data_IF_752240856762
#
_entry.id   IF_752240856762
#
_cell.length_a   1.000
_cell.length_b   1.000
_cell.length_c   1.000
_cell.angle_alpha   90.00
_cell.angle_beta   90.00
_cell.angle_gamma   90.00
#
_symmetry.space_group_name_H-M   'P 1'
#
loop_
_entity.id
_entity.type
_entity.pdbx_description
1 polymer ?
#
# COMPACT_ATOMS: atom_id res chain seq x y z
N UNK A 1 25.56 19.51 -24.79
CA UNK A 1 24.79 18.41 -23.61
C UNK A 1 23.51 19.94 -23.40
N UNK A 2 22.90 19.60 -23.91
CA UNK A 2 21.53 20.97 -23.61
C UNK A 2 21.49 20.97 -22.10
N UNK A 3 20.74 22.28 -21.76
CA UNK A 3 20.60 22.27 -20.62
C UNK A 3 19.04 21.73 -20.80
N UNK A 4 18.20 21.36 -21.29
CA UNK A 4 17.16 20.63 -21.80
C UNK A 4 17.35 19.04 -21.55
N UNK A 5 18.55 18.65 -21.46
CA UNK A 5 18.90 16.90 -21.67
C UNK A 5 18.75 16.89 -19.33
N UNK A 6 18.79 17.42 -18.57
CA UNK A 6 19.71 17.54 -17.53
C UNK A 6 18.29 17.91 -16.75
N UNK A 7 17.27 18.31 -17.57
CA UNK A 7 15.34 18.18 -16.68
C UNK A 7 14.62 16.96 -17.20
N UNK A 8 15.48 16.15 -17.73
CA UNK A 8 14.64 14.54 -17.81
C UNK A 8 15.29 14.00 -17.20
N UNK A 9 15.38 13.96 -16.10
CA UNK A 9 15.07 12.90 -14.80
C UNK A 9 14.20 12.50 -15.10
N UNK A 10 13.57 11.57 -15.39
CA UNK A 10 12.58 10.45 -15.30
C UNK A 10 12.20 10.01 -13.83
N UNK A 11 11.18 11.14 -13.00
CA UNK A 11 11.57 10.51 -11.85
C UNK A 11 10.38 9.35 -11.89
N UNK A 12 10.47 8.23 -11.66
CA UNK A 12 10.30 6.42 -11.38
C UNK A 12 8.86 7.22 -10.52
N UNK A 13 7.64 6.63 -10.47
CA UNK A 13 6.47 6.89 -9.83
C UNK A 13 6.36 6.54 -8.48
N UNK A 14 6.78 5.26 -8.09
CA UNK A 14 7.21 4.33 -7.58
C UNK A 14 8.31 3.93 -6.84
N UNK A 15 9.33 3.67 -7.56
CA UNK A 15 10.41 3.27 -7.48
C UNK A 15 11.58 4.34 -7.23
N UNK A 16 11.68 5.00 -6.73
CA UNK A 16 12.53 6.41 -6.27
C UNK A 16 12.60 6.36 -5.20
N UNK A 17 13.87 6.99 -4.31
CA UNK A 17 13.78 6.84 -3.11
C UNK A 17 13.09 8.29 -2.81
N UNK A 18 13.44 9.43 -3.25
CA UNK A 18 12.78 10.54 -2.76
C UNK A 18 11.11 10.73 -2.51
N UNK A 19 10.36 9.65 -3.69
CA UNK A 19 9.26 9.45 -3.49
C UNK A 19 8.76 8.83 -2.92
N UNK A 20 9.54 7.47 -2.48
CA UNK A 20 9.24 6.55 -1.64
C UNK A 20 9.65 7.65 -0.05
N UNK A 21 10.68 8.28 -0.11
CA UNK A 21 10.44 9.39 1.15
C UNK A 21 9.83 10.36 1.82
N UNK A 22 9.08 11.15 0.62
CA UNK A 22 8.17 11.56 0.68
C UNK A 22 6.57 10.94 0.87
N UNK A 23 6.60 9.86 0.63
CA UNK A 23 5.44 9.20 0.86
C UNK A 23 5.39 8.54 3.04
N UNK A 24 6.57 8.77 3.55
CA UNK A 24 7.08 8.38 4.63
C UNK A 24 6.16 9.57 5.63
N UNK A 25 5.77 10.37 4.88
CA UNK A 25 5.46 11.75 5.95
C UNK A 25 3.98 11.22 6.99
N UNK A 26 3.30 10.33 5.58
CA UNK A 26 1.99 9.58 6.33
C UNK A 26 2.20 8.85 7.39
N UNK A 27 3.33 8.12 7.35
CA UNK A 27 3.84 7.28 8.58
C UNK A 27 4.09 7.74 9.87
N UNK A 28 4.73 9.36 9.68
CA UNK A 28 4.91 9.86 11.01
C UNK A 28 3.70 10.87 11.68
N UNK A 29 2.71 11.14 10.63
CA UNK A 29 1.50 11.75 10.68
C UNK A 29 0.48 10.89 11.66
N UNK A 30 0.24 9.54 11.04
CA UNK A 30 -0.22 8.32 11.76
C UNK A 30 0.40 8.61 13.23
N UNK A 31 1.82 8.11 13.54
CA UNK A 31 2.08 7.78 14.94
C UNK A 31 2.03 9.35 15.70
N UNK A 32 1.65 10.32 15.14
CA UNK A 32 1.02 11.45 15.98
C UNK A 32 -0.08 11.61 16.25
N UNK A 33 -0.74 11.35 15.57
CA UNK A 33 -1.99 11.54 15.31
C UNK A 33 -3.02 9.79 16.38
N UNK A 34 -1.93 8.95 16.52
CA UNK A 34 -2.78 8.07 17.08
C UNK A 34 -1.65 7.39 17.92
N UNK A 35 -0.74 7.80 18.66
CA UNK A 35 0.23 7.17 19.40
C UNK A 35 0.07 6.22 20.13
N UNK A 36 -0.93 5.58 20.00
CA UNK A 36 -0.95 3.78 20.34
C UNK A 36 -1.59 3.29 19.62
N UNK A 37 -1.49 3.90 17.95
CA UNK A 37 -1.80 2.37 17.10
C UNK A 37 -0.48 1.49 17.18
N UNK A 38 -1.66 0.13 16.89
CA UNK A 38 -0.69 -1.33 16.81
C UNK A 38 -0.77 -1.88 15.47
N UNK A 39 -1.67 -1.10 14.69
CA UNK A 39 -1.20 -2.02 13.18
C UNK A 39 -1.75 -0.85 11.92
N UNK A 40 -1.26 -0.77 10.53
CA UNK A 40 -1.43 0.39 10.04
C UNK A 40 -1.64 -0.78 8.14
N UNK A 41 -2.40 -0.37 7.66
CA UNK A 41 -2.86 -1.35 6.48
C UNK A 41 -2.91 -0.45 5.65
N UNK A 42 -2.12 -0.51 4.39
CA UNK A 42 -1.85 0.21 2.99
C UNK A 42 -1.93 0.00 2.27
N UNK A 43 -2.75 0.20 1.04
CA UNK A 43 -2.56 -0.55 -0.35
C UNK A 43 -0.82 -0.53 -1.27
N UNK A 44 -1.09 -1.55 -2.23
CA UNK A 44 -0.04 -2.11 -2.87
C UNK A 44 -0.47 -2.28 -3.81
N UNK A 45 0.30 -0.63 -4.68
CA UNK A 45 0.57 -0.96 -6.63
C UNK A 45 2.08 -1.44 -6.94
N UNK A 46 2.69 -0.59 -6.95
CA UNK A 46 4.01 -0.70 -7.57
C UNK A 46 4.93 -0.41 -6.13
N UNK A 47 4.49 -0.16 -4.83
CA UNK A 47 5.17 -0.19 -3.69
C UNK A 47 5.42 1.04 -2.84
N UNK A 48 5.60 2.19 -3.49
CA UNK A 48 6.25 3.03 -3.34
C UNK A 48 5.53 3.82 -1.92
N UNK A 49 3.96 3.57 -1.88
CA UNK A 49 2.98 4.28 -0.68
C UNK A 49 3.87 3.67 0.50
N UNK A 50 3.46 2.15 0.54
CA UNK A 50 3.70 1.04 1.47
C UNK A 50 5.51 1.51 2.25
N UNK A 51 6.30 1.39 1.14
CA UNK A 51 7.78 1.32 1.45
C UNK A 51 8.16 2.93 2.25
N UNK A 52 7.53 3.79 1.64
CA UNK A 52 7.97 4.92 2.90
C UNK A 52 7.08 5.23 4.41
N UNK A 53 5.81 4.63 3.82
CA UNK A 53 4.93 4.20 5.32
C UNK A 53 5.50 3.61 6.53
N UNK A 54 6.39 1.95 5.92
CA UNK A 54 6.70 1.21 6.72
C UNK A 54 8.07 1.65 7.51
N UNK A 55 8.88 2.30 6.45
CA UNK A 55 10.03 2.74 6.93
C UNK A 55 10.25 3.95 7.91
N UNK A 56 8.77 5.08 7.58
CA UNK A 56 8.78 5.73 9.01
C UNK A 56 8.61 5.33 10.30
N UNK A 57 7.74 4.23 10.15
CA UNK A 57 6.95 3.79 11.52
C UNK A 57 7.94 2.69 12.15
N UNK A 58 8.23 1.95 11.21
CA UNK A 58 9.36 0.80 12.08
C UNK A 58 10.70 1.56 12.00
N UNK A 59 10.95 2.94 11.67
CA UNK A 59 11.98 3.30 12.32
C UNK A 59 11.80 3.85 13.77
N UNK A 60 10.81 4.26 14.08
CA UNK A 60 10.56 5.10 15.39
C UNK A 60 9.88 3.76 16.28
N UNK A 61 8.72 3.15 15.55
CA UNK A 61 7.63 2.42 16.40
C UNK A 61 8.07 0.86 15.81
N UNK A 62 9.02 0.07 16.17
CA UNK A 62 9.17 -1.26 15.48
C UNK A 62 8.50 -2.29 15.49
N UNK A 63 7.79 -2.11 16.55
CA UNK A 63 6.51 -2.99 17.29
C UNK A 63 5.49 -2.67 16.35
N UNK A 64 4.73 -1.24 16.19
CA UNK A 64 3.64 -1.55 15.05
C UNK A 64 4.03 -2.05 14.17
N UNK A 65 2.62 -3.38 13.72
CA UNK A 65 2.45 -3.94 12.55
C UNK A 65 2.05 -2.76 11.44
N UNK A 66 2.75 -3.28 9.98
CA UNK A 66 2.41 -2.58 8.86
C UNK A 66 1.91 -3.77 8.04
N UNK A 67 1.04 -3.48 6.90
CA UNK A 67 0.34 -4.95 5.82
C UNK A 67 -0.20 -4.35 5.12
N UNK A 68 0.10 -4.99 4.11
CA UNK A 68 0.11 -4.87 2.67
C UNK A 68 -0.94 -5.22 2.29
N UNK A 69 -1.72 -4.28 1.09
CA UNK A 69 -2.79 -5.16 0.59
C UNK A 69 -2.85 -5.02 -0.94
N UNK A 70 -3.30 -5.97 -1.83
CA UNK A 70 -3.78 -5.85 -2.71
C UNK A 70 -4.41 -6.42 -3.50
N UNK A 71 -5.09 -5.84 -4.62
CA UNK A 71 -6.36 -6.67 -5.61
C UNK A 71 -5.77 -8.21 -6.18
N UNK A 72 -6.74 -9.20 -5.39
CA UNK A 72 -6.20 -10.64 -6.09
C UNK A 72 -6.01 -10.58 -7.80
N UNK A 73 -6.50 -9.77 -8.32
CA UNK A 73 -6.26 -9.83 -9.88
C UNK A 73 -5.36 -9.11 -10.19
N UNK A 74 -4.25 -8.26 -9.38
CA UNK A 74 -3.13 -7.42 -9.82
C UNK A 74 -1.80 -8.24 -8.17
N UNK A 75 -2.26 -8.68 -8.10
CA UNK A 75 -0.91 -9.09 -6.63
C UNK A 75 0.32 -10.08 -7.27
N UNK A 76 1.02 -8.50 -7.93
CA UNK A 76 2.28 -8.75 -8.25
C UNK A 76 3.64 -8.94 -6.95
N UNK A 77 3.31 -7.80 -5.98
CA UNK A 77 3.89 -7.49 -4.98
C UNK A 77 3.87 -8.55 -3.56
N UNK A 78 2.94 -9.11 -3.53
CA UNK A 78 1.80 -10.30 -2.99
C UNK A 78 2.92 -11.33 -3.26
N UNK A 79 3.31 -12.02 -4.53
CA UNK A 79 3.26 -13.09 -5.18
C UNK A 79 5.83 -12.90 -4.68
N UNK A 80 5.50 -11.42 -4.74
CA UNK A 80 7.00 -11.65 -4.77
C UNK A 80 7.49 -11.54 -3.19
N UNK A 81 6.98 -10.93 -2.30
CA UNK A 81 7.24 -11.08 -0.64
C UNK A 81 6.74 -12.48 -0.41
N UNK A 82 6.30 -13.15 -1.04
CA UNK A 82 5.32 -14.91 -0.68
C UNK A 82 6.69 -15.73 -0.92
N UNK A 83 6.84 -15.88 -2.17
CA UNK A 83 8.02 -16.88 -2.82
C UNK A 83 9.23 -16.33 -2.83
N UNK A 84 9.56 -15.19 -2.43
CA UNK A 84 11.08 -14.74 -2.53
C UNK A 84 11.19 -14.75 -3.59
N UNK A 85 10.39 -14.46 -4.91
CA UNK A 85 10.98 -14.26 -6.19
C UNK A 85 10.06 -12.78 -7.18
N UNK A 86 10.77 -12.28 -7.34
CA UNK A 86 10.75 -10.84 -8.28
C UNK A 86 10.37 -11.45 -9.55
N UNK A 87 9.08 -11.03 -10.36
CA UNK A 87 8.34 -11.20 -11.17
C UNK A 87 7.44 -10.62 -12.00
N UNK A 88 7.71 -10.31 -13.27
CA UNK A 88 6.26 -9.78 -13.58
C UNK A 88 5.52 -11.06 -13.77
N UNK A 89 3.83 -10.14 -13.46
CA UNK A 89 2.65 -10.95 -13.92
C UNK A 89 2.75 -10.68 -15.33
N UNK A 90 2.36 -12.21 -16.15
CA UNK A 90 1.85 -11.92 -17.19
C UNK A 90 0.45 -10.91 -17.91
N UNK A 91 -0.62 -11.01 -16.70
CA UNK A 91 -1.34 -10.31 -16.93
C UNK A 91 -1.92 -9.74 -15.80
N UNK A 92 -2.95 -8.76 -15.39
CA UNK A 92 -3.72 -8.03 -14.60
C UNK A 92 -5.31 -7.48 -14.71
N UNK A 93 -5.93 -8.02 -13.74
CA UNK A 93 -7.35 -7.41 -14.02
C UNK A 93 -8.09 -7.20 -12.91
N UNK A 94 -8.27 -6.29 -12.48
CA UNK A 94 -9.05 -5.29 -11.50
C UNK A 94 -9.38 -3.98 -11.59
N UNK A 95 -10.28 -3.55 -11.59
CA UNK A 95 -11.20 -1.94 -11.32
C UNK A 95 -10.32 -1.31 -10.52
N UNK A 96 -9.90 -1.66 -9.26
CA UNK A 96 -8.56 -0.59 -8.69
C UNK A 96 -7.44 -0.92 -9.65
N UNK A 97 -7.87 0.29 -10.95
CA UNK A 97 -6.86 0.48 -11.47
C UNK A 97 -5.33 1.24 -11.02
N UNK A 98 -5.64 2.06 -10.55
CA UNK A 98 -4.93 2.82 -9.55
C UNK A 98 -3.55 1.41 -9.15
N UNK A 99 -3.82 0.81 -8.53
CA UNK A 99 -3.13 -0.71 -8.03
C UNK A 99 -2.60 -1.66 -8.92
N UNK A 100 -2.78 -1.56 -10.34
CA UNK A 100 -3.03 -2.57 -11.18
C UNK A 100 -1.33 -2.77 -12.17
N UNK A 101 -0.51 -2.78 -11.35
CA UNK A 101 0.62 -2.82 -11.42
C UNK A 101 0.91 -4.40 -11.61
N UNK A 102 1.41 -5.03 -13.15
CA UNK A 102 2.43 -5.85 -13.46
C UNK A 102 3.83 -6.42 -12.73
N UNK A 103 4.68 -5.46 -12.57
CA UNK A 103 6.26 -5.62 -12.08
C UNK A 103 6.29 -4.26 -11.14
N UNK A 104 6.85 -4.81 -9.62
CA UNK A 104 7.07 -4.60 -7.95
C UNK A 104 8.13 -4.05 -8.77
N UNK A 105 8.46 -2.49 -8.08
CA UNK A 105 9.44 -1.83 -8.24
C UNK A 105 10.75 -2.68 -7.34
N UNK A 106 12.21 -2.87 -7.70
CA UNK A 106 13.39 -3.43 -6.83
C UNK A 106 13.37 -2.50 -5.98
N UNK A 107 13.35 -1.60 -6.03
CA UNK A 107 13.70 -0.58 -4.60
C UNK A 107 12.23 -0.90 -3.63
N UNK A 108 11.78 -0.60 -3.89
CA UNK A 108 10.28 -0.87 -3.10
C UNK A 108 9.85 -2.17 -2.80
N UNK A 109 10.47 -3.56 -3.43
CA UNK A 109 10.28 -5.08 -2.82
C UNK A 109 11.36 -5.36 -2.10
N UNK A 110 12.54 -5.00 -2.05
CA UNK A 110 13.12 -4.43 -0.91
C UNK A 110 13.35 -4.26 0.61
N UNK A 111 12.94 -2.83 0.24
CA UNK A 111 12.16 -2.14 1.73
C UNK A 111 10.60 -3.03 2.00
N UNK A 112 9.98 -3.24 1.32
CA UNK A 112 8.98 -4.09 1.82
C UNK A 112 9.36 -5.66 2.30
N UNK A 113 10.12 -6.08 1.71
CA UNK A 113 10.95 -7.38 2.36
C UNK A 113 11.25 -7.08 3.67
N UNK A 114 11.76 -5.94 3.94
CA UNK A 114 12.53 -5.52 4.95
C UNK A 114 11.42 -5.14 6.44
N UNK A 115 10.81 -4.19 6.00
CA UNK A 115 10.01 -3.18 6.89
C UNK A 115 8.25 -3.89 6.99
N UNK A 116 8.08 -4.75 6.29
CA UNK A 116 6.55 -5.09 6.00
C UNK A 116 6.23 -6.32 6.46
N UNK A 117 5.13 -6.57 7.68
CA UNK A 117 5.17 -7.60 8.45
C UNK A 117 4.34 -8.87 7.40
N UNK A 118 3.21 -8.46 6.64
CA UNK A 118 2.90 -9.50 5.65
C UNK A 118 1.71 -8.40 4.42
N UNK A 119 1.55 -9.34 3.53
CA UNK A 119 0.91 -8.54 2.42
C UNK A 119 -0.35 -9.68 2.47
N UNK A 120 -1.56 -8.96 1.94
CA UNK A 120 -2.63 -10.25 1.72
C UNK A 120 -3.54 -9.08 0.75
N UNK A 121 -4.46 -10.27 -0.04
CA UNK A 121 -5.29 -9.72 -1.23
C UNK A 121 -6.59 -10.12 -0.58
N UNK A 122 -7.67 -8.29 -1.56
CA UNK A 122 -8.90 -8.82 -1.74
C UNK A 122 -9.10 -9.00 -2.89
N UNK A 123 -10.40 -9.35 -3.26
CA UNK A 123 -11.24 -9.93 -4.57
C UNK A 123 -12.26 -8.41 -4.16
N UNK A 124 -12.43 -8.13 -6.10
CA UNK A 124 -12.85 -7.25 -6.78
C UNK A 124 -14.65 -6.92 -5.80
N UNK A 125 -15.18 -8.10 -5.44
CA UNK A 125 -16.36 -7.82 -4.48
C UNK A 125 -16.10 -7.60 -3.41
N UNK A 126 -15.03 -7.94 -2.60
CA UNK A 126 -14.59 -7.81 -1.01
C UNK A 126 -14.39 -5.76 -1.54
N UNK A 127 -13.58 -5.33 -2.21
CA UNK A 127 -13.14 -4.30 -2.57
C UNK A 127 -14.29 -3.16 -2.64
N UNK A 128 -15.43 -3.70 -3.65
CA UNK A 128 -16.46 -3.10 -4.14
C UNK A 128 -17.33 -2.60 -2.96
N UNK A 129 -17.81 -4.03 -1.67
CA UNK A 129 -18.22 -3.76 -0.55
C UNK A 129 -17.67 -2.81 0.63
N UNK A 130 -16.36 -2.60 0.31
CA UNK A 130 -15.57 -1.69 0.99
C UNK A 130 -15.77 -0.48 0.60
N UNK A 131 -16.07 -0.08 -0.81
CA UNK A 131 -16.22 1.43 -1.13
C UNK A 131 -17.91 1.48 -0.88
N UNK A 132 -18.68 0.69 -0.56
CA UNK A 132 -19.81 0.90 -0.36
C UNK A 132 -20.15 1.46 0.92
N UNK A 133 -19.39 0.68 1.97
CA UNK A 133 -19.03 0.87 3.58
C UNK A 133 -18.75 2.20 3.84
N UNK A 134 -17.63 2.64 3.08
CA UNK A 134 -16.95 3.98 3.04
C UNK A 134 -18.39 5.07 2.84
N UNK A 135 -18.71 4.54 1.78
CA UNK A 135 -20.24 5.64 1.46
C UNK A 135 -21.57 5.72 2.27
N UNK A 136 -21.53 4.73 2.39
CA UNK A 136 -22.83 4.75 3.70
C UNK A 136 -22.18 4.84 5.09
N UNK A 137 -21.47 4.23 5.72
CA UNK A 137 -21.23 4.61 6.93
C UNK A 137 -20.48 5.95 7.50
N UNK A 138 -19.54 5.91 6.86
CA UNK A 138 -18.27 7.10 6.81
C UNK A 138 -18.64 8.14 5.64
N UNK A 139 -19.60 8.29 5.02
CA UNK A 139 -19.77 9.16 4.00
C UNK A 139 -18.00 9.60 3.31
N UNK A 140 -17.36 8.67 3.22
CA UNK A 140 -16.34 9.23 2.60
C UNK A 140 -16.28 8.07 1.34
N UNK A 141 -15.91 8.84 -0.06
CA UNK A 141 -15.93 8.46 -1.66
C UNK A 141 -14.26 8.17 -1.33
N UNK A 142 -14.42 6.74 -1.42
CA UNK A 142 -12.90 6.21 -1.75
C UNK A 142 -12.64 5.49 -3.68
N UNK A 143 -11.91 5.39 -4.18
CA UNK A 143 -11.39 4.81 -5.14
C UNK A 143 -11.01 3.24 -4.94
N UNK A 144 -10.94 2.24 -5.82
CA UNK A 144 -11.16 1.12 -5.64
C UNK A 144 -9.82 1.00 -4.64
N UNK A 145 -8.74 1.39 -5.22
CA UNK A 145 -6.89 1.45 -4.35
C UNK A 145 -7.70 1.53 -3.30
N UNK A 146 -7.90 2.50 -2.97
CA UNK A 146 -7.83 3.60 -1.77
C UNK A 146 -8.79 2.31 -0.58
N UNK A 147 -9.67 1.71 -1.20
CA UNK A 147 -10.86 1.20 -0.37
C UNK A 147 -10.30 -0.29 0.06
N UNK A 148 -9.03 -0.71 -0.29
CA UNK A 148 -8.26 -2.06 -0.60
C UNK A 148 -7.96 -2.52 0.96
N UNK A 149 -7.29 -1.46 2.02
CA UNK A 149 -7.43 -1.65 3.17
C UNK A 149 -8.35 -2.08 4.21
N UNK A 150 -9.60 -1.09 3.65
CA UNK A 150 -11.00 -1.39 4.42
C UNK A 150 -10.88 -2.73 3.83
N UNK A 151 -11.04 -3.30 2.79
CA UNK A 151 -11.59 -4.84 2.65
C UNK A 151 -11.11 -5.42 3.51
N UNK A 152 -9.55 -5.61 3.71
CA UNK A 152 -8.98 -6.41 4.07
C UNK A 152 -9.12 -6.42 5.62
N UNK A 153 -9.78 -5.38 6.19
CA UNK A 153 -9.70 -5.23 7.89
C UNK A 153 -11.59 -5.79 7.85
N UNK A 154 -12.33 -5.62 6.95
CA UNK A 154 -13.68 -5.52 7.13
C UNK A 154 -14.03 -7.49 7.21
N UNK A 155 -13.03 -8.41 6.41
CA UNK A 155 -13.41 -9.58 5.61
C UNK A 155 -12.17 -10.29 6.62
N UNK A 156 -11.80 -9.73 7.56
CA UNK A 156 -10.63 -10.57 8.47
C UNK A 156 -9.53 -11.11 7.73
N UNK A 157 -9.14 -10.49 6.98
CA UNK A 157 -8.05 -11.03 6.02
C UNK A 157 -6.40 -11.24 7.08
N UNK A 158 -6.87 -9.66 8.10
CA UNK A 158 -5.18 -9.65 8.72
C UNK A 158 -5.48 -10.04 10.23
N UNK A 159 -4.77 -10.20 11.22
CA UNK A 159 -4.44 -10.76 12.38
C UNK A 159 -4.79 -9.42 13.46
N UNK A 160 -5.73 -8.22 13.37
CA UNK A 160 -5.78 -7.26 13.92
C UNK A 160 -6.81 -6.95 14.66
N UNK A 161 -7.85 -7.97 14.93
CA UNK A 161 -9.17 -8.10 15.74
C UNK A 161 -8.69 -7.19 16.99
N UNK A 162 -9.56 -6.55 17.58
CA UNK A 162 -9.33 -6.24 18.73
C UNK A 162 -7.61 -5.08 19.10
N UNK A 163 -7.35 -4.90 17.83
CA UNK A 163 -6.11 -3.81 17.97
C UNK A 163 -6.63 -2.29 17.19
N UNK A 164 -5.67 -1.14 17.72
CA UNK A 164 -5.91 -0.29 16.74
C UNK A 164 -5.40 -0.20 16.00
N UNK A 165 -6.32 0.10 14.96
CA UNK A 165 -5.72 0.22 13.42
C UNK A 165 -6.04 1.13 12.66
N UNK A 166 -4.77 1.36 11.95
CA UNK A 166 -5.74 2.08 10.74
C UNK A 166 -5.34 2.06 9.56
N UNK A 167 -6.38 3.01 8.60
CA UNK A 167 -6.57 1.80 7.32
C UNK A 167 -6.14 2.93 6.15
N UNK A 168 -5.19 3.18 5.40
CA UNK A 168 -5.02 4.49 4.92
C UNK A 168 -5.73 4.30 3.57
N UNK A 169 -6.50 5.47 3.45
CA UNK A 169 -7.34 5.63 2.46
C UNK A 169 -6.74 6.61 1.16
N UNK A 170 -6.03 5.74 0.50
CA UNK A 170 -5.22 6.66 -0.51
C UNK A 170 -5.45 7.97 -1.60
N UNK A 171 -6.59 7.55 -1.75
CA UNK A 171 -7.46 8.06 -3.12
C UNK A 171 -9.15 8.31 -3.11
N UNK A 172 -9.89 9.03 -3.63
CA UNK A 172 -11.21 9.43 -3.76
C UNK A 172 -11.16 9.96 -5.21
N UNK A 173 -10.66 9.52 -6.18
CA UNK A 173 -11.40 9.92 -7.76
C UNK A 173 -11.69 8.84 -8.52
#
# INVERSE_FOLDING_TARGET
MSLMDEFKKIIHPYDDELVMAGQGSIGLEILDQLPDVEAVIVPIGGGGLISGVAFAIKSLRPEVKVYGVQAAGAASMYKAFHDHKYETLDHVSTFADVIAVKTPGENTYELISKYVDDIVTVSEDEIATAILTLIEKEKLIAEGAGATPVAAALFDKLPIKGKKTVCVVSGGN
#
